data_IF_508659797929
#
_entry.id   IF_508659797929
#
_cell.length_a   1.000
_cell.length_b   1.000
_cell.length_c   1.000
_cell.angle_alpha   90.00
_cell.angle_beta   90.00
_cell.angle_gamma   90.00
#
_symmetry.space_group_name_H-M   'P 1'
#
loop_
_entity.id
_entity.type
_entity.pdbx_description
1 polymer ?
#
# COMPACT_ATOMS: atom_id res chain seq x y z
N UNK A 1 32.25 6.57 37.26
CA UNK A 1 30.96 5.82 35.93
C UNK A 1 30.11 7.10 36.05
N UNK A 2 29.96 8.21 36.20
CA UNK A 2 29.40 9.83 35.33
C UNK A 2 29.43 10.29 34.18
N UNK A 3 30.55 9.46 33.60
CA UNK A 3 30.21 10.57 31.93
C UNK A 3 29.32 10.45 31.48
N UNK A 4 29.28 8.73 31.09
CA UNK A 4 28.19 8.09 30.08
C UNK A 4 26.49 8.31 30.57
N UNK A 5 26.27 8.55 31.45
CA UNK A 5 25.22 9.15 31.45
C UNK A 5 25.28 10.73 31.13
N UNK A 6 25.81 11.48 31.22
CA UNK A 6 26.08 12.61 30.60
C UNK A 6 25.81 12.85 29.15
N UNK A 7 26.64 12.51 28.62
CA UNK A 7 26.37 12.08 26.99
C UNK A 7 24.85 11.94 26.68
N UNK A 8 24.74 10.58 27.31
CA UNK A 8 23.05 9.99 27.08
C UNK A 8 21.90 11.25 27.01
N UNK A 9 22.04 11.79 28.15
CA UNK A 9 20.91 12.88 28.40
C UNK A 9 21.31 14.16 27.55
N UNK A 10 22.37 14.24 27.13
CA UNK A 10 22.37 15.37 26.06
C UNK A 10 22.12 14.97 24.67
N UNK A 11 22.03 13.81 24.52
CA UNK A 11 22.00 13.06 22.93
C UNK A 11 20.25 13.22 23.16
N UNK A 12 19.41 12.71 24.63
CA UNK A 12 18.18 13.03 24.48
C UNK A 12 17.54 14.35 24.24
N UNK A 13 18.43 15.46 25.21
CA UNK A 13 17.62 16.74 25.21
C UNK A 13 17.76 17.35 23.70
N UNK A 14 18.53 17.03 23.04
CA UNK A 14 18.86 17.19 21.81
C UNK A 14 18.04 16.07 20.71
N UNK A 15 17.38 15.46 21.03
CA UNK A 15 16.54 14.58 20.08
C UNK A 15 15.21 15.50 20.45
N UNK A 16 14.94 15.61 21.57
CA UNK A 16 13.42 16.72 22.20
C UNK A 16 14.13 18.04 21.37
N UNK A 17 14.85 18.72 21.50
CA UNK A 17 14.78 20.09 20.87
C UNK A 17 14.87 19.67 19.50
N UNK A 18 15.05 18.86 18.49
CA UNK A 18 14.75 18.56 17.24
C UNK A 18 13.10 18.02 16.71
N UNK A 19 12.66 16.95 17.69
CA UNK A 19 11.69 17.69 17.31
C UNK A 19 10.86 18.62 17.68
N UNK A 20 10.66 19.07 19.15
CA UNK A 20 10.23 20.40 18.84
C UNK A 20 10.23 21.30 18.14
N UNK A 21 11.61 21.80 17.37
CA UNK A 21 11.74 22.15 16.47
C UNK A 21 11.17 22.07 15.04
N UNK A 22 11.17 20.61 14.58
CA UNK A 22 10.25 20.10 13.51
C UNK A 22 8.64 20.31 13.49
N UNK A 23 8.04 19.87 15.07
CA UNK A 23 6.88 20.50 15.47
C UNK A 23 6.54 22.06 15.11
N UNK A 24 7.37 22.83 15.62
CA UNK A 24 7.00 24.23 15.25
C UNK A 24 7.21 24.43 13.71
N UNK A 25 7.71 24.13 13.04
CA UNK A 25 7.49 24.36 11.66
C UNK A 25 6.57 23.92 11.31
N UNK A 26 6.42 22.44 11.11
CA UNK A 26 4.98 21.97 10.76
C UNK A 26 4.37 23.10 11.26
N UNK A 27 3.71 23.70 12.47
CA UNK A 27 3.05 24.25 12.42
C UNK A 27 3.01 25.88 11.78
N UNK A 28 4.22 26.42 11.61
CA UNK A 28 4.88 27.56 10.65
C UNK A 28 3.90 27.45 9.09
N UNK A 29 4.13 26.31 9.13
CA UNK A 29 4.17 26.14 7.33
C UNK A 29 2.59 25.81 7.24
N UNK A 30 1.65 25.85 8.17
CA UNK A 30 0.27 26.29 7.91
C UNK A 30 -0.32 27.74 7.41
N UNK A 31 0.29 27.93 6.63
CA UNK A 31 0.00 29.03 5.83
C UNK A 31 -1.10 28.32 4.73
N UNK A 32 -2.54 28.02 4.93
CA UNK A 32 -4.02 27.30 4.12
C UNK A 32 -3.84 26.59 3.33
N UNK A 33 -1.95 25.85 3.25
CA UNK A 33 -1.68 24.68 2.43
C UNK A 33 -1.81 23.07 3.01
N UNK A 34 -2.12 22.41 2.94
CA UNK A 34 -2.06 20.95 3.30
C UNK A 34 -0.99 20.64 2.76
N UNK A 35 -0.28 20.00 3.80
CA UNK A 35 1.49 19.84 3.13
C UNK A 35 1.27 18.32 2.38
N UNK A 36 1.44 18.06 1.27
CA UNK A 36 1.73 17.06 0.61
C UNK A 36 2.43 16.13 1.63
N UNK A 37 2.20 14.44 1.36
CA UNK A 37 2.95 13.73 2.21
C UNK A 37 4.15 13.09 1.51
N UNK A 38 4.98 12.76 1.89
CA UNK A 38 5.98 11.90 1.70
C UNK A 38 5.47 10.13 1.80
N UNK A 39 5.75 9.35 0.46
CA UNK A 39 4.94 7.99 0.21
C UNK A 39 5.67 6.82 0.24
N UNK A 40 6.01 6.22 0.83
CA UNK A 40 6.92 5.04 0.16
C UNK A 40 5.71 4.09 -0.01
N UNK A 41 6.06 3.00 -1.25
CA UNK A 41 5.21 1.71 -1.15
C UNK A 41 6.29 0.83 -1.74
N UNK A 42 5.63 -0.18 -0.91
CA UNK A 42 6.62 -1.31 -0.93
C UNK A 42 5.63 -2.84 -1.12
N UNK A 43 6.21 -3.28 -2.67
CA UNK A 43 5.44 -4.39 -3.20
C UNK A 43 5.70 -5.75 -2.73
N UNK A 44 4.71 -6.65 -2.96
CA UNK A 44 5.81 -8.08 -2.85
C UNK A 44 6.30 -8.42 -4.19
N UNK A 45 5.42 -8.68 -5.44
CA UNK A 45 6.31 -8.73 -6.54
C UNK A 45 6.68 -7.60 -7.48
N UNK A 46 7.23 -7.97 -8.51
CA UNK A 46 7.51 -7.07 -9.88
C UNK A 46 5.76 -6.49 -10.41
N UNK A 47 4.94 -7.19 -10.33
CA UNK A 47 3.83 -6.64 -10.84
C UNK A 47 3.16 -5.87 -10.39
N UNK A 48 2.79 -5.67 -9.39
CA UNK A 48 2.21 -4.14 -8.68
C UNK A 48 3.69 -3.00 -8.29
N UNK A 49 4.58 -3.53 -8.25
CA UNK A 49 5.81 -2.15 -8.68
C UNK A 49 5.96 -1.27 -9.78
N UNK A 50 5.70 -2.39 -11.02
CA UNK A 50 5.49 -2.00 -12.04
C UNK A 50 4.38 -0.77 -12.19
N UNK A 51 2.82 -1.35 -11.99
CA UNK A 51 1.93 -0.84 -12.12
C UNK A 51 2.27 0.47 -11.40
N UNK A 52 2.41 0.58 -9.79
CA UNK A 52 2.34 1.64 -9.03
C UNK A 52 3.68 2.77 -9.49
N UNK A 53 4.96 2.07 -10.43
CA UNK A 53 5.93 3.27 -10.84
C UNK A 53 4.84 4.13 -12.29
N UNK A 54 4.10 2.82 -12.83
CA UNK A 54 3.24 3.93 -14.12
C UNK A 54 2.24 4.41 -13.72
N UNK A 55 1.85 4.08 -12.44
CA UNK A 55 0.69 4.90 -12.13
C UNK A 55 1.27 6.45 -11.24
N UNK A 56 2.57 6.45 -10.83
CA UNK A 56 3.40 7.26 -10.32
C UNK A 56 3.19 8.65 -11.18
N UNK A 57 4.38 8.10 -12.80
CA UNK A 57 4.35 8.61 -13.60
C UNK A 57 3.30 9.66 -14.29
N UNK A 58 2.19 8.85 -14.21
CA UNK A 58 1.12 9.80 -15.50
C UNK A 58 0.37 10.37 -13.94
N UNK A 59 0.30 10.03 -12.77
CA UNK A 59 -0.45 11.41 -11.92
C UNK A 59 0.85 12.48 -11.01
N UNK A 60 2.38 12.10 -11.97
CA UNK A 60 3.13 13.39 -11.69
C UNK A 60 3.19 13.51 -10.32
N UNK A 61 3.39 11.95 -9.33
CA UNK A 61 3.46 12.21 -8.06
C UNK A 61 5.17 12.09 -7.23
N UNK A 62 5.88 13.01 -7.24
CA UNK A 62 7.12 13.44 -7.37
C UNK A 62 7.84 13.02 -5.48
N UNK A 63 6.74 13.03 -4.73
CA UNK A 63 6.76 12.62 -3.22
C UNK A 63 6.19 10.89 -3.08
N UNK A 64 6.08 10.10 -4.07
CA UNK A 64 5.53 8.93 -3.84
C UNK A 64 6.84 8.38 -4.65
N UNK A 65 7.20 6.74 -3.85
CA UNK A 65 8.43 6.28 -4.51
C UNK A 65 8.07 4.73 -4.44
N UNK A 66 7.59 4.00 -5.31
CA UNK A 66 7.77 2.58 -5.09
C UNK A 66 8.73 2.04 -5.95
N UNK A 67 8.69 0.80 -4.73
CA UNK A 67 9.93 -0.25 -5.29
C UNK A 67 9.04 -2.00 -4.30
N UNK A 68 9.87 -2.58 -5.52
CA UNK A 68 9.78 -4.30 -4.89
C UNK A 68 10.24 -4.47 -3.78
N UNK A 69 9.96 -4.98 -2.19
CA UNK A 69 10.50 -5.27 -1.41
C UNK A 69 11.65 -6.62 -1.52
N UNK A 70 12.43 -6.42 -0.61
CA UNK A 70 13.36 -7.19 -0.65
C UNK A 70 12.92 -8.85 0.12
N UNK A 71 12.26 -8.47 0.95
CA UNK A 71 11.01 -10.03 1.51
C UNK A 71 9.89 -10.31 0.62
N UNK A 72 9.39 -11.63 0.08
CA UNK A 72 8.40 -11.93 -0.73
C UNK A 72 7.21 -12.47 0.47
N UNK A 73 7.11 -12.06 1.65
CA UNK A 73 6.46 -12.48 2.75
C UNK A 73 5.92 -11.38 3.72
N UNK A 74 4.75 -11.58 3.94
CA UNK A 74 4.29 -10.30 4.80
C UNK A 74 4.94 -9.72 5.73
N UNK A 75 5.09 -10.88 6.87
CA UNK A 75 6.07 -10.22 7.79
C UNK A 75 7.71 -9.34 7.64
N UNK A 76 8.26 -10.15 6.62
CA UNK A 76 9.64 -9.54 6.02
C UNK A 76 9.16 -7.82 5.67
N UNK A 77 8.16 -7.86 4.72
CA UNK A 77 8.06 -6.70 4.21
C UNK A 77 7.62 -5.58 5.16
N UNK A 78 6.71 -6.04 6.11
CA UNK A 78 6.42 -5.50 7.56
C UNK A 78 7.50 -4.60 8.00
N UNK A 79 8.59 -5.54 8.17
CA UNK A 79 10.10 -5.36 8.88
C UNK A 79 10.88 -4.49 7.91
N UNK A 80 10.89 -4.43 6.90
CA UNK A 80 11.23 -3.55 6.00
C UNK A 80 10.70 -1.91 5.91
N UNK A 81 9.30 -1.96 6.29
CA UNK A 81 8.54 -0.92 6.36
C UNK A 81 9.26 -0.20 7.51
N UNK A 82 9.26 -0.93 8.61
CA UNK A 82 9.50 -0.47 10.30
C UNK A 82 10.80 -0.05 9.76
N UNK A 83 11.82 -0.49 9.31
CA UNK A 83 13.27 -0.16 9.16
C UNK A 83 13.57 1.26 8.32
N UNK A 84 12.27 1.59 7.22
CA UNK A 84 12.28 2.60 6.26
C UNK A 84 11.85 3.40 7.33
N UNK A 85 10.52 3.66 8.04
CA UNK A 85 10.04 4.14 8.83
C UNK A 85 10.90 5.23 10.07
N UNK A 86 11.85 4.22 10.29
CA UNK A 86 13.08 4.52 11.63
C UNK A 86 13.67 5.18 10.82
N UNK A 87 14.78 5.23 9.86
CA UNK A 87 15.73 5.69 8.85
C UNK A 87 15.11 7.11 8.32
N UNK A 88 13.61 7.08 8.08
CA UNK A 88 13.54 8.58 7.30
C UNK A 88 12.94 9.52 8.47
N UNK A 89 12.74 9.08 9.90
CA UNK A 89 13.04 10.08 10.64
C UNK A 89 13.99 10.81 11.21
N UNK A 90 15.62 10.33 10.80
CA UNK A 90 16.31 11.02 10.80
C UNK A 90 16.90 11.87 9.36
N UNK A 91 16.62 12.27 8.90
CA UNK A 91 16.32 12.81 7.63
C UNK A 91 15.33 14.02 7.50
N UNK A 92 15.65 15.15 6.56
CA UNK A 92 14.75 15.77 6.19
C UNK A 92 13.58 15.07 5.23
N UNK A 93 13.73 14.52 4.83
CA UNK A 93 12.51 14.05 4.07
C UNK A 93 11.66 12.79 4.65
N UNK A 94 11.05 12.91 6.04
CA UNK A 94 10.40 12.19 7.06
C UNK A 94 9.38 11.61 6.04
N UNK A 95 9.03 10.04 6.04
CA UNK A 95 7.99 9.68 5.56
C UNK A 95 6.50 9.72 6.12
N UNK A 96 5.20 9.83 5.62
CA UNK A 96 4.28 10.32 6.36
C UNK A 96 3.53 8.63 6.41
N UNK A 97 3.46 8.14 4.83
CA UNK A 97 2.44 6.80 4.49
C UNK A 97 3.81 5.69 4.44
N UNK A 98 3.96 4.63 4.84
CA UNK A 98 4.44 3.07 4.03
C UNK A 98 3.56 2.43 3.76
N UNK A 99 3.19 2.70 2.52
CA UNK A 99 1.59 1.41 2.03
C UNK A 99 2.65 -0.28 1.69
N UNK A 100 2.30 -1.31 2.13
CA UNK A 100 2.85 -2.63 2.02
C UNK A 100 1.49 -3.57 1.50
N UNK A 101 1.76 -4.00 -0.17
CA UNK A 101 0.74 -4.62 -0.55
C UNK A 101 1.14 -5.86 -0.44
N UNK A 102 0.10 -6.46 -0.38
CA UNK A 102 0.17 -7.86 0.06
C UNK A 102 -1.05 -8.61 -0.42
N UNK A 103 -0.39 -10.11 -1.54
CA UNK A 103 -1.59 -10.93 -1.84
C UNK A 103 -2.07 -11.61 -0.66
N UNK A 104 -3.50 -12.50 -0.71
CA UNK A 104 -3.77 -12.69 0.54
C UNK A 104 -3.79 -14.72 0.90
N UNK A 105 -3.46 -14.72 -0.49
CA UNK A 105 -3.19 -16.16 -0.82
C UNK A 105 -2.19 -16.72 -0.24
N UNK A 106 -0.95 -15.88 0.03
CA UNK A 106 0.57 -16.02 0.89
C UNK A 106 -0.19 -15.97 1.88
N UNK A 107 -1.08 -15.30 2.55
CA UNK A 107 -0.90 -15.22 4.27
C UNK A 107 -1.64 -16.32 4.92
N UNK A 108 -1.08 -17.21 5.49
CA UNK A 108 -1.33 -18.51 5.78
C UNK A 108 -1.72 -18.58 7.46
N UNK A 109 -1.77 -16.88 8.48
CA UNK A 109 -2.25 -17.01 9.49
C UNK A 109 -1.82 -15.55 9.39
N UNK A 110 -2.65 -14.66 10.42
CA UNK A 110 -3.02 -13.39 11.08
C UNK A 110 -1.71 -12.59 11.62
N UNK A 111 -0.43 -13.24 11.98
CA UNK A 111 0.69 -12.67 12.50
C UNK A 111 0.84 -11.62 11.97
N UNK A 112 0.90 -11.30 10.72
CA UNK A 112 1.20 -9.85 10.40
C UNK A 112 0.10 -8.45 10.96
N UNK A 113 -0.88 -9.01 11.38
CA UNK A 113 -1.95 -8.17 12.24
C UNK A 113 -1.60 -7.85 13.66
N UNK A 114 -0.69 -8.97 14.11
CA UNK A 114 0.41 -8.97 15.08
C UNK A 114 0.93 -8.20 15.57
N UNK A 115 1.80 -7.99 14.12
CA UNK A 115 3.04 -7.39 13.89
C UNK A 115 2.76 -5.83 13.62
N UNK A 116 1.40 -5.53 12.83
CA UNK A 116 1.08 -4.51 12.61
C UNK A 116 0.38 -3.88 13.99
N UNK A 117 -0.18 -4.35 14.53
CA UNK A 117 -0.10 -3.79 15.91
C UNK A 117 0.68 -3.51 16.93
N UNK A 118 1.43 -3.99 17.51
CA UNK A 118 2.90 -3.89 17.89
C UNK A 118 3.85 -2.70 16.90
N UNK A 119 3.99 -2.64 15.61
CA UNK A 119 4.96 -1.80 15.14
C UNK A 119 5.02 -0.15 15.82
N UNK A 120 5.98 0.59 16.36
CA UNK A 120 5.85 1.85 17.23
C UNK A 120 6.30 2.74 16.25
N UNK A 121 5.69 3.02 15.22
CA UNK A 121 5.97 4.34 14.47
C UNK A 121 5.64 5.86 14.81
N UNK A 122 6.12 6.63 15.92
CA UNK A 122 5.41 8.00 16.19
C UNK A 122 5.18 8.93 14.92
N UNK A 123 5.39 8.67 13.66
CA UNK A 123 5.32 10.08 12.78
C UNK A 123 5.17 9.16 11.32
N UNK A 124 4.88 8.13 11.42
CA UNK A 124 5.48 7.23 9.86
C UNK A 124 4.14 6.64 9.96
N UNK A 125 2.74 6.55 8.85
CA UNK A 125 2.07 5.22 9.17
C UNK A 125 2.26 4.27 8.38
N UNK A 126 2.62 2.87 8.83
CA UNK A 126 2.90 1.76 8.03
C UNK A 126 1.63 1.25 7.69
N UNK A 127 0.90 1.30 6.62
CA UNK A 127 -0.50 0.92 6.44
C UNK A 127 -0.72 -0.72 5.40
N UNK A 128 -1.44 -1.76 5.53
CA UNK A 128 -1.10 -2.76 4.69
C UNK A 128 -2.39 -2.47 3.36
N UNK A 129 -2.22 -2.68 2.49
CA UNK A 129 -3.42 -3.28 1.26
C UNK A 129 -3.26 -4.75 1.15
N UNK A 130 -4.13 -5.19 1.32
CA UNK A 130 -4.76 -6.48 0.24
C UNK A 130 -4.98 -6.55 -1.21
N UNK A 131 -5.04 -7.83 -1.66
CA UNK A 131 -5.45 -8.00 -2.82
C UNK A 131 -5.89 -9.75 -2.49
N UNK A 132 -6.85 -10.29 -2.61
CA UNK A 132 -7.33 -11.50 -2.18
C UNK A 132 -8.13 -12.03 -3.48
N UNK A 133 -7.75 -13.08 -4.21
CA UNK A 133 -6.36 -13.95 -3.86
C UNK A 133 -4.83 -13.16 -4.13
N UNK A 134 -5.00 -12.48 -5.29
CA UNK A 134 -3.58 -11.93 -5.91
C UNK A 134 -3.36 -10.49 -6.54
N UNK A 135 -2.79 -10.32 -6.77
CA UNK A 135 -2.91 -8.59 -7.56
C UNK A 135 -3.52 -8.55 -9.10
N UNK A 136 -3.88 -9.85 -9.79
CA UNK A 136 -4.49 -10.19 -10.80
C UNK A 136 -6.04 -9.53 -10.92
N UNK A 137 -6.62 -9.82 -9.59
CA UNK A 137 -7.94 -9.39 -9.00
C UNK A 137 -7.80 -7.54 -9.76
N UNK A 138 -6.74 -6.75 -8.91
CA UNK A 138 -6.85 -5.93 -9.42
C UNK A 138 -6.54 -4.99 -10.66
N UNK A 139 -5.59 -6.26 -11.74
CA UNK A 139 -6.02 -6.33 -12.99
C UNK A 139 -6.71 -6.18 -13.89
N UNK A 140 -7.79 -7.44 -13.03
CA UNK A 140 -9.15 -7.97 -13.76
C UNK A 140 -10.15 -6.49 -13.69
N UNK A 141 -10.35 -5.56 -12.14
CA UNK A 141 -10.79 -4.89 -12.07
C UNK A 141 -10.78 -3.63 -13.09
N UNK A 142 -9.99 -3.41 -13.80
CA UNK A 142 -9.82 -2.47 -15.46
C UNK A 142 -10.87 -2.86 -16.42
N UNK A 143 -11.08 -3.98 -16.45
CA UNK A 143 -12.16 -4.29 -17.22
C UNK A 143 -13.28 -4.85 -16.53
N UNK A 144 -13.60 -5.43 -15.54
CA UNK A 144 -14.79 -5.96 -15.20
C UNK A 144 -15.17 -6.06 -13.87
N UNK A 145 -16.31 -6.05 -13.31
CA UNK A 145 -16.53 -6.26 -12.02
C UNK A 145 -16.57 -7.78 -11.60
N UNK A 146 -16.12 -8.20 -10.89
CA UNK A 146 -16.71 -10.07 -10.73
C UNK A 146 -16.44 -10.08 -9.47
N UNK A 147 -17.49 -10.41 -8.76
CA UNK A 147 -17.74 -10.40 -7.11
C UNK A 147 -17.99 -12.45 -7.38
N UNK A 148 -17.99 -13.27 -8.02
CA UNK A 148 -17.94 -13.99 -8.30
C UNK A 148 -16.92 -15.05 -7.79
N UNK A 149 -16.59 -15.60 -7.06
CA UNK A 149 -15.79 -16.58 -5.87
C UNK A 149 -14.89 -17.49 -6.71
N UNK A 150 -13.57 -17.24 -6.96
CA UNK A 150 -12.72 -18.01 -7.49
C UNK A 150 -12.42 -19.28 -6.34
N UNK A 151 -11.49 -20.81 -7.19
CA UNK A 151 -11.17 -21.73 -6.30
C UNK A 151 -10.16 -22.03 -6.92
N UNK A 152 -9.61 -22.79 -6.66
CA UNK A 152 -8.28 -23.79 -7.13
C UNK A 152 -9.03 -24.81 -8.12
N UNK A 153 -8.08 -25.29 -9.00
CA UNK A 153 -8.87 -25.81 -10.28
C UNK A 153 -7.58 -27.16 -10.62
N UNK A 154 -7.80 -28.19 -10.04
CA UNK A 154 -6.96 -29.37 -10.45
C UNK A 154 -5.70 -29.13 -9.43
N UNK A 155 -4.63 -28.67 -10.21
CA UNK A 155 -2.93 -28.87 -10.07
C UNK A 155 -2.85 -26.97 -9.67
N UNK A 156 -4.06 -26.42 -10.09
CA UNK A 156 -3.84 -24.93 -9.99
C UNK A 156 -4.32 -24.42 -9.01
N UNK A 157 -3.30 -23.46 -8.04
CA UNK A 157 -3.64 -22.32 -7.34
C UNK A 157 -4.69 -22.00 -7.63
N UNK A 158 -5.62 -20.81 -6.94
CA UNK A 158 -6.60 -20.22 -7.12
C UNK A 158 -5.78 -18.68 -7.72
N UNK A 159 -4.78 -18.00 -7.47
CA UNK A 159 -4.15 -17.35 -8.17
C UNK A 159 -4.03 -17.67 -9.69
N UNK A 160 -3.33 -18.61 -9.96
CA UNK A 160 -3.36 -19.18 -11.31
C UNK A 160 -4.27 -18.97 -11.87
N UNK A 161 -5.64 -19.60 -11.28
CA UNK A 161 -6.77 -19.47 -11.65
C UNK A 161 -7.31 -18.36 -12.45
N UNK A 162 -7.03 -17.76 -11.15
CA UNK A 162 -7.73 -15.69 -12.05
C UNK A 162 -6.36 -15.09 -12.84
N UNK A 163 -5.45 -15.89 -12.77
CA UNK A 163 -4.29 -15.24 -13.88
C UNK A 163 -4.83 -15.66 -15.07
N UNK A 164 -4.99 -17.17 -15.48
CA UNK A 164 -5.29 -17.67 -16.47
C UNK A 164 -6.53 -17.08 -17.37
N UNK A 165 -7.79 -16.84 -16.23
CA UNK A 165 -8.47 -16.17 -16.57
C UNK A 165 -8.48 -14.96 -17.61
N UNK A 166 -7.81 -13.92 -16.51
CA UNK A 166 -7.15 -12.65 -16.97
C UNK A 166 -6.02 -12.79 -18.17
N UNK A 167 -5.41 -13.87 -18.40
CA UNK A 167 -4.54 -13.80 -19.88
C UNK A 167 -5.37 -14.22 -20.88
N UNK A 168 -6.61 -15.13 -20.59
CA UNK A 168 -7.49 -15.72 -21.42
C UNK A 168 -8.53 -15.07 -21.94
N UNK A 169 -8.80 -13.79 -21.18
CA UNK A 169 -10.12 -12.99 -21.34
C UNK A 169 -9.37 -11.89 -21.74
N UNK A 170 -8.20 -11.05 -21.50
CA UNK A 170 -7.89 -9.39 -21.39
C UNK A 170 -6.22 -9.20 -22.27
N UNK A 171 -5.35 -10.03 -21.63
CA UNK A 171 -4.03 -9.84 -21.58
C UNK A 171 -3.56 -10.93 -22.12
N UNK A 172 -3.91 -12.00 -23.01
CA UNK A 172 -2.97 -12.74 -23.56
C UNK A 172 -0.89 -12.65 -23.36
N UNK A 173 -0.78 -11.87 -23.56
CA UNK A 173 1.26 -11.87 -23.41
C UNK A 173 1.42 -11.32 -21.95
N UNK A 174 0.11 -11.43 -20.84
CA UNK A 174 0.38 -11.47 -19.15
C UNK A 174 1.19 -11.90 -18.76
N UNK A 175 2.54 -11.71 -17.97
CA UNK A 175 3.54 -12.22 -17.39
C UNK A 175 3.99 -11.09 -15.94
N UNK A 176 4.21 -11.76 -14.86
CA UNK A 176 3.96 -10.58 -13.90
C UNK A 176 5.66 -9.23 -14.04
N UNK A 177 6.46 -9.62 -15.07
CA UNK A 177 7.11 -8.67 -15.63
C UNK A 177 7.17 -8.28 -16.67
N UNK A 178 6.19 -8.54 -17.20
CA UNK A 178 5.66 -8.23 -18.67
C UNK A 178 5.31 -5.98 -18.37
N UNK A 179 6.17 -5.46 -18.50
CA UNK A 179 6.20 -4.06 -18.35
C UNK A 179 5.45 -3.70 -18.96
N UNK A 180 5.28 -3.81 -20.32
CA UNK A 180 4.47 -3.20 -21.38
C UNK A 180 2.63 -3.60 -21.38
N UNK A 181 2.45 -4.73 -20.82
CA UNK A 181 1.08 -5.44 -20.41
C UNK A 181 0.60 -4.62 -19.50
N UNK A 182 1.39 -4.46 -18.32
CA UNK A 182 0.90 -3.85 -16.95
C UNK A 182 0.52 -2.82 -17.18
N UNK A 183 1.65 -1.85 -17.91
CA UNK A 183 1.64 -0.49 -17.80
C UNK A 183 0.31 0.21 -18.58
N UNK A 184 -0.17 -0.58 -19.44
CA UNK A 184 -1.16 -0.48 -20.61
C UNK A 184 -2.55 -0.41 -19.65
N UNK A 185 -2.57 -1.11 -18.64
CA UNK A 185 -3.30 -1.08 -17.59
C UNK A 185 -3.68 0.22 -17.50
N UNK A 186 -2.21 1.02 -16.77
CA UNK A 186 -2.42 2.13 -15.85
C UNK A 186 -3.70 3.31 -16.02
N UNK A 187 -3.46 3.81 -16.83
CA UNK A 187 -4.11 4.92 -17.34
C UNK A 187 -5.80 4.63 -17.64
N UNK A 188 -6.19 3.82 -17.10
CA UNK A 188 -7.94 3.34 -16.96
C UNK A 188 -8.23 3.06 -15.24
N UNK A 189 -7.40 3.41 -14.76
CA UNK A 189 -7.05 3.34 -13.34
C UNK A 189 -8.45 3.35 -12.52
N UNK A 190 -9.48 5.03 -13.39
CA UNK A 190 -10.71 5.20 -12.37
C UNK A 190 -11.60 4.13 -12.40
N UNK A 191 -11.66 3.67 -13.58
CA UNK A 191 -12.20 2.32 -14.04
C UNK A 191 -12.25 1.46 -12.95
N UNK A 192 -11.08 0.75 -12.66
CA UNK A 192 -10.38 0.17 -11.60
C UNK A 192 -10.85 0.44 -10.08
N UNK A 193 -10.72 1.68 -9.78
CA UNK A 193 -11.31 2.52 -8.56
C UNK A 193 -13.24 2.37 -8.47
N UNK A 194 -13.86 2.33 -9.21
CA UNK A 194 -15.11 1.64 -9.30
C UNK A 194 -15.80 0.46 -9.46
N UNK A 195 -14.69 -0.25 -10.01
CA UNK A 195 -14.92 -1.75 -10.19
C UNK A 195 -14.79 -2.43 -9.33
N UNK A 196 -13.77 -2.01 -8.29
CA UNK A 196 -13.14 -1.82 -6.65
C UNK A 196 -14.20 -2.12 -5.37
N UNK A 197 -14.06 -0.44 -5.72
CA UNK A 197 -15.50 -0.42 -4.70
C UNK A 197 -16.72 -0.94 -4.83
N UNK A 198 -17.46 -0.90 -6.05
CA UNK A 198 -18.44 -1.67 -6.16
C UNK A 198 -18.21 -3.81 -5.78
N UNK A 199 -16.70 -4.01 -6.04
CA UNK A 199 -16.49 -5.59 -5.74
C UNK A 199 -16.81 -5.18 -4.09
N UNK A 200 -15.89 -4.58 -3.40
CA UNK A 200 -16.28 -4.10 -1.96
C UNK A 200 -17.41 -4.37 -1.32
N UNK A 201 -18.49 -3.54 -1.92
CA UNK A 201 -19.96 -3.34 -1.83
C UNK A 201 -20.85 -4.53 -1.92
N UNK A 202 -20.20 -5.32 -2.55
CA UNK A 202 -21.02 -6.55 -3.08
C UNK A 202 -20.58 -7.64 -2.13
N UNK A 203 -19.19 -8.09 -2.03
CA UNK A 203 -19.01 -8.67 -0.85
C UNK A 203 -19.08 -8.65 0.32
N UNK A 204 -19.38 -7.24 1.08
CA UNK A 204 -19.28 -7.07 2.48
C UNK A 204 -20.49 -7.52 2.68
N UNK A 205 -21.85 -7.66 1.95
CA UNK A 205 -23.18 -7.59 1.95
C UNK A 205 -23.41 -9.28 2.19
N UNK A 206 -22.33 -10.19 1.51
CA UNK A 206 -22.36 -11.85 1.58
C UNK A 206 -21.43 -12.03 2.55
N UNK A 207 -20.54 -11.30 2.88
CA UNK A 207 -19.75 -11.74 4.32
C UNK A 207 -18.71 -12.75 3.60
N UNK A 208 -17.65 -12.20 2.74
CA UNK A 208 -16.74 -12.57 1.31
C UNK A 208 -15.76 -12.04 1.31
N UNK A 209 -14.72 -12.43 1.37
CA UNK A 209 -13.49 -11.94 0.91
C UNK A 209 -12.77 -12.09 -0.44
N UNK A 210 -13.78 -12.93 -1.27
CA UNK A 210 -13.11 -13.78 -1.87
C UNK A 210 -13.57 -13.64 -3.74
N UNK A 211 -13.66 -12.92 -4.46
CA UNK A 211 -12.34 -12.03 -4.57
C UNK A 211 -12.47 -10.95 -3.92
N UNK A 212 -11.65 -9.78 -3.26
CA UNK A 212 -11.67 -8.56 -2.91
C UNK A 212 -10.84 -7.62 -3.00
N UNK A 213 -10.20 -6.26 -2.97
CA UNK A 213 -9.03 -5.77 -2.72
C UNK A 213 -9.27 -4.41 -2.64
N UNK A 214 -8.63 -4.00 -1.42
CA UNK A 214 -8.79 -2.55 -1.09
C UNK A 214 -7.72 -1.63 -1.86
N UNK A 215 -7.00 -1.55 -2.72
CA UNK A 215 -6.03 -1.12 -3.68
C UNK A 215 -6.70 0.61 -3.88
N UNK A 216 -8.15 0.22 -4.61
CA UNK A 216 -8.67 1.94 -4.61
C UNK A 216 -8.52 2.89 -3.60
N UNK A 217 -8.31 2.57 -2.47
CA UNK A 217 -8.33 3.34 -1.42
C UNK A 217 -7.07 4.39 -1.49
N UNK A 218 -6.09 3.26 -1.54
CA UNK A 218 -4.54 4.11 -1.82
C UNK A 218 -4.17 4.79 -3.44
N UNK A 219 -5.45 4.01 -4.29
CA UNK A 219 -5.07 4.85 -5.61
C UNK A 219 -6.05 6.71 -5.57
N UNK A 220 -6.84 6.39 -4.90
CA UNK A 220 -7.62 7.71 -4.31
C UNK A 220 -6.80 8.85 -3.78
N UNK A 221 -6.16 8.57 -2.44
CA UNK A 221 -5.37 8.89 -2.14
C UNK A 221 -4.30 9.92 -3.00
N UNK A 222 -3.45 8.53 -3.89
CA UNK A 222 -2.73 9.16 -5.10
C UNK A 222 -3.57 10.44 -6.00
N UNK A 223 -4.56 9.74 -6.25
CA UNK A 223 -5.17 10.88 -7.19
C UNK A 223 -5.32 12.11 -6.75
N UNK A 224 -6.17 12.38 -5.22
CA UNK A 224 -6.24 13.77 -4.52
C UNK A 224 -4.77 14.23 -4.39
N UNK A 225 -3.62 13.77 -4.30
CA UNK A 225 -2.49 14.41 -3.89
C UNK A 225 -2.04 15.10 -5.40
N UNK A 226 -1.97 14.31 -6.55
CA UNK A 226 -2.31 14.77 -8.45
C UNK A 226 -2.70 16.22 -8.02
N UNK A 227 -4.40 15.72 -7.91
CA UNK A 227 -5.00 16.95 -8.23
C UNK A 227 -5.09 17.91 -7.31
N UNK A 228 -4.36 18.24 -6.38
CA UNK A 228 -4.18 18.92 -4.87
C UNK A 228 -5.58 19.31 -4.13
N UNK A 229 -6.24 18.34 -4.23
CA UNK A 229 -7.40 18.29 -3.30
C UNK A 229 -7.30 18.67 -1.97
N UNK A 230 -8.19 19.02 -1.26
CA UNK A 230 -7.76 19.16 0.46
C UNK A 230 -8.16 18.02 0.80
N UNK A 231 -7.33 17.84 1.55
CA UNK A 231 -7.15 16.57 3.13
C UNK A 231 -6.50 14.81 2.40
N UNK A 232 -4.99 15.52 1.95
CA UNK A 232 -4.72 13.51 1.95
C UNK A 232 -4.71 12.90 2.65
N UNK A 233 -5.59 12.34 3.07
CA UNK A 233 -5.80 11.31 4.25
C UNK A 233 -6.67 9.86 3.59
N UNK A 234 -5.63 8.59 4.20
CA UNK A 234 -6.16 7.51 3.63
C UNK A 234 -7.50 7.19 4.58
N UNK A 235 -8.44 6.90 3.67
CA UNK A 235 -9.92 5.92 3.62
C UNK A 235 -9.90 4.56 3.98
N UNK A 236 -9.95 4.17 5.37
CA UNK A 236 -9.99 2.47 5.26
C UNK A 236 -11.36 1.72 5.65
N UNK A 237 -12.34 2.42 4.62
CA UNK A 237 -13.72 1.90 4.85
C UNK A 237 -13.51 0.31 4.59
N UNK A 238 -12.96 -0.53 4.18
CA UNK A 238 -13.06 -1.95 3.53
C UNK A 238 -11.90 -2.16 4.91
N UNK A 239 -10.98 -1.94 5.26
CA UNK A 239 -9.51 -2.42 5.64
C UNK A 239 -9.83 -3.33 7.32
N UNK A 240 -11.21 -2.60 8.11
CA UNK A 240 -11.22 -3.71 9.01
C UNK A 240 -12.48 -4.55 8.40
N UNK A 241 -13.10 -4.44 7.67
CA UNK A 241 -13.81 -5.91 6.97
C UNK A 241 -13.15 -7.17 6.66
N UNK A 242 -12.08 -6.90 5.70
CA UNK A 242 -10.94 -7.34 5.03
C UNK A 242 -9.93 -7.92 6.37
N UNK A 243 -9.76 -7.50 7.02
CA UNK A 243 -9.03 -7.74 8.74
C UNK A 243 -10.27 -8.87 9.39
N UNK A 244 -10.65 -8.70 9.09
CA UNK A 244 -11.51 -9.87 10.28
C UNK A 244 -12.28 -10.67 9.53
N UNK A 245 -11.90 -10.85 8.05
CA UNK A 245 -12.95 -12.20 6.96
C UNK A 245 -10.96 -12.96 6.56
N UNK A 246 -10.07 -12.62 6.77
CA UNK A 246 -8.97 -13.33 6.61
C UNK A 246 -8.64 -14.40 7.48
#
# INVERSE_FOLDING_TARGET
>A
MGSDDIAKKRIAANRERRNLQKTNQKIRNVGNRTLIPNILILTEGYSEDIYFKELIRILSLNTVKSRKSISTDCNGILGEAESEALKSNETDNELNYIFCIFDLDTVKNRTHLDYLARMNSNFTRIIPIYSFPCIEIWFLLHFECTARPFNSQGKKSIGEVIKDYFQSTYAPDYTETNKNVIESLVPDYERAIYNSIRLCNQQSKVNSINPITNMHALITLLKNISERSQNYVYEDDYQSFIQENI
#
